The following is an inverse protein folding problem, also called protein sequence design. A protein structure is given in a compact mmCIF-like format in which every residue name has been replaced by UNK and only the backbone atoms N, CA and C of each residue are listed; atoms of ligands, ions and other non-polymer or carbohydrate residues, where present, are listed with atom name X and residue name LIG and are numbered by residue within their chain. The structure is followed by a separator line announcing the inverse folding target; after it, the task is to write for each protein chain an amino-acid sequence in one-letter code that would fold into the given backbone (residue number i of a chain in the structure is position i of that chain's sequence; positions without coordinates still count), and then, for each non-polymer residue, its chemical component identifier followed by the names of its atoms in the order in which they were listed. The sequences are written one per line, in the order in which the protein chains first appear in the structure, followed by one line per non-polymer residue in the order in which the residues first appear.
data_IF_601189114785
#
_entry.id   IF_601189114785
#
_cell.length_a   1.000
_cell.length_b   1.000
_cell.length_c   1.000
_cell.angle_alpha   90.00
_cell.angle_beta   90.00
_cell.angle_gamma   90.00
#
_symmetry.space_group_name_H-M   'P 1'
#
loop_
_entity.id
_entity.type
_entity.pdbx_description
1 polymer ?
#
# COMPACT_ATOMS: atom_id res chain seq x y z
N UNK A 1 -4.25 32.90 37.87
CA UNK A 1 -3.58 32.90 36.55
C UNK A 1 -4.51 32.62 35.41
N UNK A 2 -4.55 33.52 34.57
CA UNK A 2 -5.42 33.05 33.15
C UNK A 2 -4.61 31.77 32.36
N UNK A 3 -5.14 30.87 32.37
CA UNK A 3 -4.43 29.58 31.81
C UNK A 3 -4.59 29.42 30.65
N UNK A 4 -5.64 30.66 29.68
CA UNK A 4 -5.78 30.76 28.36
C UNK A 4 -4.98 31.57 27.25
N UNK A 5 -3.93 32.19 28.16
CA UNK A 5 -3.32 32.67 27.42
C UNK A 5 -1.74 32.62 27.85
N UNK A 6 -1.25 31.47 27.88
CA UNK A 6 -0.03 30.67 28.24
C UNK A 6 -0.05 29.99 27.14
N UNK A 7 1.39 30.36 26.43
CA UNK A 7 2.30 29.90 25.45
C UNK A 7 2.33 28.50 25.55
N UNK A 8 2.60 27.69 24.73
CA UNK A 8 2.58 26.79 24.68
C UNK A 8 4.12 25.95 25.24
N UNK A 9 4.76 26.41 25.02
CA UNK A 9 6.23 26.50 25.69
C UNK A 9 6.17 26.30 27.15
N UNK A 10 5.81 27.68 27.76
CA UNK A 10 5.64 27.32 28.91
C UNK A 10 4.60 26.85 29.41
N UNK A 11 3.93 26.25 28.94
CA UNK A 11 2.33 25.34 29.52
C UNK A 11 3.10 24.05 29.56
N UNK A 12 4.23 23.58 28.82
CA UNK A 12 4.97 21.99 28.94
C UNK A 12 5.59 22.33 30.40
N UNK A 13 6.35 23.60 30.54
CA UNK A 13 7.28 23.71 31.17
C UNK A 13 6.48 23.81 32.89
N UNK A 14 5.25 24.48 32.85
CA UNK A 14 4.67 24.32 34.05
C UNK A 14 4.15 22.99 34.60
N UNK A 15 3.77 22.37 33.30
CA UNK A 15 2.65 20.74 33.34
C UNK A 15 3.79 19.85 34.07
N UNK A 16 5.81 19.93 33.58
CA UNK A 16 6.25 18.91 34.07
C UNK A 16 6.49 19.33 35.52
N UNK A 17 6.58 20.50 35.93
CA UNK A 17 7.35 21.12 37.38
C UNK A 17 5.35 20.36 38.12
N UNK A 18 4.30 20.69 37.39
CA UNK A 18 3.14 20.27 38.32
C UNK A 18 3.36 18.44 38.71
N UNK A 19 3.99 17.80 37.35
CA UNK A 19 4.02 16.42 37.60
C UNK A 19 4.85 16.00 38.33
N UNK A 20 6.22 16.91 38.52
CA UNK A 20 7.08 16.42 39.78
C UNK A 20 6.75 17.14 41.20
N UNK A 21 5.73 17.67 40.97
CA UNK A 21 5.07 18.05 42.49
C UNK A 21 4.26 17.08 42.94
N UNK A 22 3.48 16.12 41.59
CA UNK A 22 2.71 15.56 42.07
C UNK A 22 1.09 16.27 42.02
N UNK A 23 0.96 17.68 41.76
CA UNK A 23 -0.24 18.54 41.56
C UNK A 23 -0.43 17.89 40.43
N UNK A 24 -1.83 17.07 40.46
CA UNK A 24 -2.54 16.47 38.96
C UNK A 24 -3.75 17.60 38.82
N UNK A 25 -4.25 17.81 40.14
CA UNK A 25 -5.44 19.32 39.45
C UNK A 25 -4.66 20.01 38.70
N UNK A 26 -3.35 20.87 38.74
CA UNK A 26 -3.07 21.86 38.19
C UNK A 26 -2.43 21.38 36.72
N UNK A 27 -2.11 19.81 36.51
CA UNK A 27 -1.97 19.09 35.33
C UNK A 27 -2.88 19.32 34.51
N UNK A 28 -4.41 18.87 35.00
CA UNK A 28 -5.68 18.91 34.47
C UNK A 28 -5.93 19.98 33.71
N UNK A 29 -5.87 21.05 34.57
CA UNK A 29 -6.55 22.57 34.49
C UNK A 29 -5.27 23.22 32.98
N UNK A 30 -3.76 22.71 33.19
CA UNK A 30 -3.35 23.37 32.14
C UNK A 30 -3.47 22.25 30.99
N UNK A 31 -4.19 20.60 30.92
CA UNK A 31 -5.03 20.24 29.96
C UNK A 31 -5.49 21.18 29.15
N UNK A 32 -6.88 21.41 29.79
CA UNK A 32 -8.13 21.00 29.65
C UNK A 32 -8.62 23.05 29.00
N UNK A 33 -7.64 23.85 29.33
CA UNK A 33 -7.03 25.15 29.31
C UNK A 33 -6.09 25.39 27.91
N UNK A 34 -5.39 24.34 27.26
CA UNK A 34 -4.84 24.36 26.33
C UNK A 34 -5.82 24.86 24.68
N UNK A 35 -5.08 25.97 24.09
CA UNK A 35 -5.93 25.92 22.60
C UNK A 35 -6.32 24.52 22.13
N UNK A 36 -7.40 24.18 21.59
CA UNK A 36 -7.67 22.92 20.81
C UNK A 36 -7.37 23.20 19.21
N UNK A 37 -6.21 22.32 19.08
CA UNK A 37 -6.26 22.76 17.56
C UNK A 37 -7.28 21.18 16.70
N UNK A 38 -7.45 21.70 15.60
CA UNK A 38 -8.69 20.62 14.60
C UNK A 38 -7.08 20.24 14.17
N UNK A 39 -6.94 19.13 13.88
CA UNK A 39 -6.37 18.11 13.47
C UNK A 39 -7.26 17.06 12.32
N UNK A 40 -6.91 17.27 11.13
CA UNK A 40 -7.86 16.17 9.58
C UNK A 40 -6.99 14.96 9.97
N UNK A 41 -7.28 13.88 10.22
CA UNK A 41 -7.45 12.71 10.64
C UNK A 41 -7.52 11.52 9.44
N UNK A 42 -6.85 11.59 8.24
CA UNK A 42 -6.93 10.72 7.35
C UNK A 42 -7.11 9.34 7.33
N UNK A 43 -8.36 8.75 7.32
CA UNK A 43 -8.59 7.34 7.48
C UNK A 43 -7.21 6.20 7.06
N UNK A 44 -6.84 5.97 7.98
CA UNK A 44 -5.34 5.22 8.05
C UNK A 44 -5.58 3.79 6.85
N UNK A 45 -6.64 3.12 6.36
CA UNK A 45 -7.14 1.80 6.06
C UNK A 45 -6.94 2.69 4.30
N UNK A 46 -7.63 3.48 4.23
CA UNK A 46 -7.93 4.28 3.19
C UNK A 46 -6.24 4.46 2.49
N UNK A 47 -5.71 5.58 3.55
CA UNK A 47 -4.20 5.58 3.28
C UNK A 47 -3.18 4.45 2.58
N UNK A 48 -3.23 3.28 3.42
CA UNK A 48 -2.44 2.61 3.24
C UNK A 48 -3.07 1.53 1.97
N UNK A 49 -4.15 1.51 1.71
CA UNK A 49 -4.76 0.74 0.84
C UNK A 49 -4.52 1.61 -0.64
N UNK A 50 -4.88 2.94 -0.30
CA UNK A 50 -4.07 3.64 -1.91
C UNK A 50 -3.28 3.76 -2.26
N UNK A 51 -1.94 3.50 -1.27
CA UNK A 51 -0.25 3.45 -1.27
C UNK A 51 -0.24 1.80 -2.38
N UNK A 52 -0.62 1.22 -1.44
CA UNK A 52 -0.59 -0.46 -2.05
C UNK A 52 -1.35 -0.44 -3.14
N UNK A 53 -1.82 -0.34 -3.54
CA UNK A 53 -2.70 -0.77 -4.84
C UNK A 53 -1.76 -0.36 -6.29
N UNK A 54 -0.94 0.91 -6.66
CA UNK A 54 -0.31 0.94 -7.42
C UNK A 54 1.14 0.64 -7.08
N UNK A 55 1.38 0.28 -6.13
CA UNK A 55 3.19 -0.64 -5.77
C UNK A 55 2.59 -2.45 -6.39
N UNK A 56 1.27 -2.81 -6.16
CA UNK A 56 1.10 -4.08 -6.67
C UNK A 56 1.02 -3.79 -8.03
N UNK A 57 0.59 -2.71 -8.75
CA UNK A 57 0.24 -2.49 -10.34
C UNK A 57 2.04 -2.40 -10.26
N UNK A 58 2.49 -1.51 -10.36
CA UNK A 58 3.56 -1.49 -10.89
C UNK A 58 4.77 -3.27 -10.71
N UNK A 59 4.91 -3.54 -9.60
CA UNK A 59 5.58 -5.16 -9.65
C UNK A 59 4.85 -5.93 -10.61
N UNK A 60 3.34 -6.03 -10.49
CA UNK A 60 2.69 -6.79 -11.35
C UNK A 60 3.19 -6.49 -12.68
N UNK A 61 3.35 -4.88 -13.32
CA UNK A 61 4.07 -4.91 -14.70
C UNK A 61 5.34 -5.09 -15.00
N UNK A 62 6.40 -4.99 -14.01
CA UNK A 62 7.81 -5.30 -14.00
C UNK A 62 8.02 -7.01 -14.14
N UNK A 63 7.02 -7.25 -13.64
CA UNK A 63 6.84 -9.63 -13.83
C UNK A 63 6.48 -9.34 -14.98
N UNK A 64 5.86 -9.18 -15.58
CA UNK A 64 4.86 -9.27 -16.65
C UNK A 64 6.14 -8.93 -17.86
N UNK A 65 6.73 -7.94 -17.81
CA UNK A 65 7.83 -7.32 -18.15
C UNK A 65 8.81 -8.44 -18.93
N UNK A 66 9.52 -9.13 -17.64
CA UNK A 66 10.12 -9.77 -17.20
C UNK A 66 9.78 -11.40 -18.02
N UNK A 67 8.89 -11.95 -17.71
CA UNK A 67 7.99 -12.81 -18.35
C UNK A 67 7.87 -12.66 -19.72
N UNK A 68 7.47 -11.40 -20.45
CA UNK A 68 7.75 -11.18 -21.54
C UNK A 68 8.88 -10.87 -22.66
N UNK A 69 9.82 -10.71 -22.18
CA UNK A 69 11.43 -10.77 -22.77
C UNK A 69 12.15 -12.28 -22.42
N UNK A 70 11.77 -12.59 -21.75
CA UNK A 70 11.85 -14.20 -21.29
C UNK A 70 11.30 -15.05 -22.71
N UNK A 71 10.11 -14.72 -22.76
CA UNK A 71 9.35 -15.64 -23.66
C UNK A 71 10.07 -15.31 -24.68
N UNK A 72 10.36 -14.22 -25.41
CA UNK A 72 11.30 -13.64 -26.90
C UNK A 72 12.31 -14.33 -26.88
N UNK A 73 13.15 -14.55 -25.68
CA UNK A 73 14.72 -15.32 -26.06
C UNK A 73 14.63 -16.93 -25.36
N UNK A 74 13.49 -17.53 -25.03
CA UNK A 74 13.90 -18.89 -24.69
C UNK A 74 12.98 -19.58 -25.63
N UNK A 75 13.45 -20.60 -25.68
CA UNK A 75 13.17 -22.25 -26.27
C UNK A 75 11.58 -22.94 -25.96
N UNK A 76 11.68 -22.27 -25.01
CA UNK A 76 10.66 -23.35 -23.89
C UNK A 76 9.51 -21.63 -23.05
N UNK A 77 8.62 -21.98 -24.77
CA UNK A 77 7.69 -20.58 -24.52
C UNK A 77 6.51 -21.34 -24.02
N UNK A 78 6.03 -22.39 -24.04
CA UNK A 78 4.60 -22.61 -23.39
C UNK A 78 4.75 -22.38 -22.01
N UNK A 79 5.54 -22.78 -21.29
CA UNK A 79 5.67 -22.72 -19.79
C UNK A 79 5.84 -21.17 -19.51
N UNK A 80 6.44 -20.33 -20.30
CA UNK A 80 6.18 -19.27 -19.92
C UNK A 80 4.61 -18.46 -20.47
N UNK A 81 4.28 -18.71 -21.21
CA UNK A 81 2.84 -18.50 -21.18
C UNK A 81 2.31 -19.21 -20.77
N UNK A 82 2.29 -19.90 -19.88
CA UNK A 82 1.38 -20.60 -18.81
C UNK A 82 1.43 -20.21 -17.17
N UNK A 83 2.71 -19.27 -16.87
CA UNK A 83 2.94 -18.20 -16.25
C UNK A 83 2.27 -17.01 -16.21
N UNK A 84 2.20 -16.26 -17.98
CA UNK A 84 1.63 -15.49 -17.70
C UNK A 84 -0.05 -15.33 -17.76
N UNK A 85 -0.26 -16.54 -18.12
CA UNK A 85 -1.73 -16.37 -17.98
C UNK A 85 -1.97 -16.57 -16.30
N UNK A 86 -1.31 -17.47 -15.76
CA UNK A 86 -2.05 -17.35 -14.60
C UNK A 86 -1.61 -16.12 -13.51
N UNK A 87 -0.77 -15.59 -14.04
CA UNK A 87 -0.42 -14.15 -13.46
C UNK A 87 -1.82 -13.19 -13.57
N UNK A 88 -2.12 -13.34 -14.79
CA UNK A 88 -3.46 -12.86 -15.44
C UNK A 88 -4.54 -13.01 -14.83
N UNK A 89 -4.64 -14.34 -14.38
CA UNK A 89 -6.38 -14.57 -13.94
C UNK A 89 -5.85 -14.19 -12.21
N UNK A 90 -4.73 -14.10 -11.74
CA UNK A 90 -4.77 -13.51 -10.33
C UNK A 90 -4.54 -12.49 -10.16
N UNK A 91 -4.41 -11.81 -11.31
CA UNK A 91 -4.27 -9.92 -11.38
C UNK A 91 -5.59 -9.37 -11.44
N UNK A 92 -6.40 -10.04 -12.17
CA UNK A 92 -7.74 -10.00 -12.26
C UNK A 92 -8.79 -10.46 -10.55
N UNK A 93 -8.68 -11.65 -10.34
CA UNK A 93 -9.09 -11.66 -8.93
C UNK A 93 -8.53 -10.64 -7.97
N UNK A 94 -7.17 -10.34 -7.84
CA UNK A 94 -6.52 -9.13 -6.83
C UNK A 94 -7.56 -8.07 -6.97
N UNK A 95 -7.65 -8.08 -8.38
CA UNK A 95 -8.34 -6.30 -8.44
C UNK A 95 -9.81 -6.20 -8.07
N UNK A 96 -10.39 -7.44 -8.10
CA UNK A 96 -11.70 -7.94 -7.98
C UNK A 96 -12.03 -7.58 -6.59
N UNK A 97 -10.96 -8.12 -5.80
CA UNK A 97 -11.44 -8.32 -4.55
C UNK A 97 -11.25 -6.96 -3.90
N UNK A 98 -10.58 -4.97 -4.46
CA UNK A 98 -10.85 -4.54 -4.09
C UNK A 98 -11.82 -3.32 -4.95
N UNK A 99 -12.31 -4.31 -5.96
CA UNK A 99 -13.74 -3.38 -6.89
C UNK A 99 -13.07 -2.52 -7.62
N UNK A 100 -11.98 -2.67 -8.22
CA UNK A 100 -10.82 -2.38 -9.33
C UNK A 100 -10.84 -2.87 -10.86
N UNK A 101 -11.05 -2.41 -11.42
CA UNK A 101 -11.31 -2.72 -12.63
C UNK A 101 -9.50 -2.97 -13.09
N UNK A 102 -8.46 -4.38 -13.88
CA UNK A 102 -7.81 -4.81 -13.95
C UNK A 102 -6.63 -3.29 -14.67
N UNK A 103 -7.39 -3.31 -15.94
CA UNK A 103 -6.85 -1.91 -16.44
C UNK A 103 -6.47 -0.63 -15.85
N UNK A 104 -7.66 -0.30 -15.11
CA UNK A 104 -7.78 1.13 -14.47
C UNK A 104 -6.36 1.28 -13.20
N UNK A 105 -6.40 0.14 -12.92
CA UNK A 105 -4.79 -0.24 -11.70
C UNK A 105 -3.92 -0.03 -12.34
N UNK A 106 -3.77 -0.88 -13.88
CA UNK A 106 -2.46 -0.70 -14.35
C UNK A 106 -1.73 0.26 -14.99
N UNK A 107 -2.88 1.10 -15.18
CA UNK A 107 -2.64 2.60 -15.35
C UNK A 107 -1.73 3.07 -14.83
N UNK A 108 -1.95 3.14 -13.15
CA UNK A 108 -1.37 3.72 -11.86
C UNK A 108 0.06 3.35 -12.54
N UNK A 109 0.83 2.65 -12.80
CA UNK A 109 1.65 2.00 -13.36
C UNK A 109 2.17 2.65 -14.56
N UNK A 110 1.25 3.31 -15.10
CA UNK A 110 1.66 3.33 -16.77
C UNK A 110 1.50 2.94 -17.63
N UNK A 111 0.69 2.12 -17.23
CA UNK A 111 -0.11 0.85 -18.28
C UNK A 111 0.69 -0.38 -18.63
N UNK A 112 0.52 -1.31 -19.07
CA UNK A 112 0.98 -2.56 -19.99
C UNK A 112 2.11 -2.20 -20.99
N UNK A 113 2.70 -2.45 -20.96
CA UNK A 113 4.30 -2.68 -22.35
C UNK A 113 3.23 -3.18 -22.98
N UNK A 114 4.02 -2.91 -24.83
CA UNK A 114 3.00 -3.33 -25.90
C UNK A 114 2.43 -4.75 -26.15
N UNK A 115 3.80 -5.31 -25.74
CA UNK A 115 4.51 -6.55 -25.63
C UNK A 115 3.68 -7.19 -24.73
N UNK A 116 3.90 -7.29 -23.70
CA UNK A 116 3.04 -7.28 -22.41
C UNK A 116 1.50 -7.87 -22.76
N UNK A 117 1.15 -6.51 -23.81
CA UNK A 117 -0.53 -6.45 -23.96
C UNK A 117 -0.76 -7.50 -24.78
N UNK A 118 -0.28 -7.29 -25.90
CA UNK A 118 0.12 -8.77 -27.21
C UNK A 118 -0.23 -9.82 -26.67
N UNK A 119 0.98 -10.48 -25.36
CA UNK A 119 0.88 -11.71 -24.88
C UNK A 119 -0.34 -12.46 -24.16
N UNK A 120 -0.43 -11.05 -22.95
CA UNK A 120 -1.84 -11.27 -22.14
C UNK A 120 -3.25 -11.33 -22.91
N UNK A 121 -3.45 -10.54 -24.74
CA UNK A 121 -4.59 -10.86 -25.40
C UNK A 121 -4.26 -12.25 -25.87
N UNK A 122 -2.77 -13.18 -26.34
CA UNK A 122 -2.99 -14.48 -26.91
C UNK A 122 -2.74 -15.65 -25.42
N UNK A 123 -3.47 -15.65 -24.38
CA UNK A 123 -3.06 -16.24 -23.27
C UNK A 123 -4.91 -16.58 -23.18
N UNK A 124 -5.00 -17.80 -24.22
CA UNK A 124 -6.05 -18.50 -24.20
C UNK A 124 -6.32 -19.82 -23.85
N UNK A 125 -5.02 -20.36 -23.06
CA UNK A 125 -4.85 -21.36 -22.20
C UNK A 125 -5.73 -21.12 -20.64
N UNK A 126 -6.12 -22.50 -20.43
CA UNK A 126 -6.80 -23.15 -18.63
C UNK A 126 -5.45 -22.12 -18.04
N UNK A 127 -5.39 -21.29 -17.02
CA UNK A 127 -4.56 -21.34 -15.92
C UNK A 127 -4.47 -22.50 -15.18
N UNK A 128 -3.03 -22.46 -14.89
CA UNK A 128 -3.03 -23.80 -13.58
C UNK A 128 -3.44 -23.10 -12.41
N UNK A 129 -3.75 -23.94 -11.66
CA UNK A 129 -4.37 -23.39 -10.42
C UNK A 129 -3.11 -23.10 -9.25
N UNK A 130 -1.75 -24.17 -9.16
CA UNK A 130 -1.12 -23.71 -8.65
C UNK A 130 -0.30 -22.78 -8.46
N UNK A 131 -0.22 -22.36 -10.17
CA UNK A 131 0.57 -21.09 -10.35
C UNK A 131 -0.62 -20.12 -10.12
N UNK A 132 -1.41 -20.25 -10.45
CA UNK A 132 -2.50 -18.89 -10.09
C UNK A 132 -2.19 -18.38 -8.33
N UNK A 133 -2.34 -19.29 -7.66
CA UNK A 133 -1.97 -19.68 -6.47
C UNK A 133 -0.72 -18.58 -5.35
N UNK A 134 0.47 -19.42 -6.57
CA UNK A 134 2.04 -18.71 -6.46
C UNK A 134 1.92 -17.05 -6.71
N UNK A 135 1.34 -16.63 -7.47
CA UNK A 135 1.12 -15.69 -8.15
C UNK A 135 -0.07 -14.33 -7.20
N UNK A 136 -0.87 -14.89 -6.42
CA UNK A 136 -2.00 -14.65 -5.22
C UNK A 136 -0.76 -13.75 -4.56
N UNK A 137 -0.17 -15.11 -3.51
CA UNK A 137 0.97 -14.97 -3.19
C UNK A 137 2.07 -13.96 -2.89
N UNK A 138 2.30 -13.86 -4.51
CA UNK A 138 3.30 -12.48 -4.33
C UNK A 138 3.00 -11.36 -4.57
N UNK A 139 1.59 -11.00 -4.56
CA UNK A 139 0.60 -10.18 -4.59
C UNK A 139 0.27 -9.62 -2.62
N UNK A 140 0.09 -10.86 -2.54
CA UNK A 140 0.07 -10.79 -0.98
C UNK A 140 1.17 -10.21 -0.38
N UNK A 141 2.38 -10.66 -0.60
CA UNK A 141 3.46 -10.31 -0.13
C UNK A 141 4.00 -8.64 -0.39
N UNK A 142 3.21 -8.20 -1.90
CA UNK A 142 3.83 -7.00 -2.50
C UNK A 142 2.45 -6.12 -1.28
N UNK A 143 1.62 -6.69 -1.36
CA UNK A 143 0.52 -6.09 -0.76
C UNK A 143 0.61 -5.74 0.71
N UNK A 144 1.36 -6.90 1.42
CA UNK A 144 2.07 -6.51 2.71
C UNK A 144 3.24 -5.84 3.42
N UNK A 145 3.97 -5.61 1.68
CA UNK A 145 5.20 -5.32 2.14
C UNK A 145 5.21 -3.75 3.05
N UNK A 146 5.88 -3.76 4.35
CA UNK A 146 5.93 -3.09 5.25
C UNK A 146 7.50 -2.17 4.67
N UNK A 147 7.10 -0.99 4.69
CA UNK A 147 8.31 -0.09 3.89
C UNK A 147 9.30 -0.57 5.20
N UNK A 148 10.20 -0.92 4.73
CA UNK A 148 11.59 -1.08 5.86
C UNK A 148 12.29 0.61 5.72
N UNK A 149 11.36 1.24 6.85
CA UNK A 149 11.76 2.21 7.28
C UNK A 149 11.07 3.10 8.03
N UNK A 150 9.48 3.15 8.16
CA UNK A 150 8.98 3.56 8.93
C UNK A 150 8.82 2.52 10.09
N UNK A 151 9.77 2.69 11.19
CA UNK A 151 8.77 2.53 12.35
C UNK A 151 7.94 2.85 12.85
N UNK A 152 6.79 2.21 13.10
CA UNK A 152 5.29 2.39 14.06
C UNK A 152 6.02 3.13 15.07
N UNK A 153 6.18 4.31 15.51
CA UNK A 153 6.42 4.95 16.33
C UNK A 153 5.09 5.07 17.51
#
# INVERSE_FOLDING_TARGET
MDYSKIETRERVRLTIEAMARKDFKEVKKLMDSSPLERVEVHDLEYLNTARMLPRVAALFELEMRGLALSVQVSKDQPSLMAQMNAAKVAWWAFCADYGVEPEVLIETAGGHHPVVKQLLGWCGMSADADLVKHWAGLFSVAASGEVTGEKRH
#
